data_IF_472536393449
#
_entry.id   IF_472536393449
#
_cell.length_a   1.000
_cell.length_b   1.000
_cell.length_c   1.000
_cell.angle_alpha   90.00
_cell.angle_beta   90.00
_cell.angle_gamma   90.00
#
_symmetry.space_group_name_H-M   'P 1'
#
loop_
_entity.id
_entity.type
_entity.pdbx_description
1 polymer ?
#
# COMPACT_ATOMS: atom_id res chain seq x y z
N UNK A 1 53.60 -19.68 67.99
CA UNK A 1 52.55 -19.08 66.67
C UNK A 1 53.22 -19.44 65.69
N UNK A 2 52.65 -20.64 65.19
CA UNK A 2 53.01 -20.91 63.63
C UNK A 2 52.70 -22.59 63.27
N UNK A 3 52.39 -23.52 64.41
CA UNK A 3 51.91 -24.84 64.69
C UNK A 3 50.77 -25.27 64.09
N UNK A 4 50.06 -24.48 64.95
CA UNK A 4 48.47 -24.79 64.92
C UNK A 4 47.25 -24.22 63.30
N UNK A 5 48.05 -22.95 62.76
CA UNK A 5 47.43 -22.17 61.96
C UNK A 5 47.33 -23.14 60.14
N UNK A 6 48.68 -24.14 60.45
CA UNK A 6 48.29 -25.06 58.76
C UNK A 6 47.96 -26.30 58.84
N UNK A 7 47.33 -26.66 60.42
CA UNK A 7 46.27 -27.40 60.10
C UNK A 7 45.27 -27.40 59.83
N UNK A 8 44.29 -26.24 60.47
CA UNK A 8 43.62 -25.79 60.01
C UNK A 8 43.06 -25.68 58.86
N UNK A 9 44.35 -24.83 58.55
CA UNK A 9 43.88 -25.02 56.38
C UNK A 9 44.58 -25.70 55.90
N UNK A 10 44.65 -26.68 56.01
CA UNK A 10 44.66 -27.57 55.52
C UNK A 10 43.18 -28.71 55.69
N UNK A 11 42.71 -28.70 56.37
CA UNK A 11 41.10 -29.26 56.56
C UNK A 11 40.15 -28.22 56.26
N UNK A 12 40.34 -27.07 55.92
CA UNK A 12 39.53 -26.05 55.41
C UNK A 12 39.51 -26.27 53.25
N UNK A 13 41.12 -26.46 53.00
CA UNK A 13 41.03 -26.93 51.46
C UNK A 13 40.70 -28.13 51.01
N UNK A 14 40.93 -29.26 52.19
CA UNK A 14 40.36 -30.57 51.45
C UNK A 14 38.93 -30.56 51.74
N UNK A 15 38.17 -29.92 52.17
CA UNK A 15 36.61 -29.88 52.16
C UNK A 15 36.20 -29.42 51.06
N UNK A 16 37.03 -27.79 50.59
CA UNK A 16 36.35 -27.04 49.31
C UNK A 16 36.99 -28.08 47.99
N UNK A 17 37.80 -28.88 48.06
CA UNK A 17 38.19 -29.83 47.04
C UNK A 17 37.67 -30.77 46.81
N UNK A 18 36.70 -31.80 48.09
CA UNK A 18 35.47 -32.34 48.09
C UNK A 18 34.50 -31.98 47.49
N UNK A 19 34.05 -30.71 47.72
CA UNK A 19 32.33 -29.73 47.29
C UNK A 19 32.66 -29.54 45.63
N UNK A 20 33.79 -29.39 44.72
CA UNK A 20 33.58 -29.64 43.03
C UNK A 20 33.92 -30.71 42.70
N UNK A 21 33.34 -31.43 42.56
CA UNK A 21 32.99 -32.56 41.36
C UNK A 21 31.40 -33.28 41.62
N UNK A 22 30.27 -32.91 42.00
CA UNK A 22 29.20 -33.67 41.76
C UNK A 22 28.09 -32.31 41.49
N UNK A 23 28.59 -31.38 40.62
CA UNK A 23 27.03 -30.51 39.55
C UNK A 23 27.73 -32.22 39.00
N UNK A 24 27.09 -33.19 39.13
CA UNK A 24 25.93 -34.41 38.07
C UNK A 24 25.13 -33.22 38.48
N UNK A 25 24.92 -32.22 36.89
CA UNK A 25 23.53 -32.53 36.03
C UNK A 25 23.05 -33.59 35.70
N UNK A 26 22.45 -33.91 36.30
CA UNK A 26 21.30 -35.13 35.78
C UNK A 26 20.62 -33.97 34.60
N UNK A 27 21.38 -34.15 33.49
CA UNK A 27 20.53 -33.94 32.17
C UNK A 27 20.21 -35.99 32.18
N UNK A 28 18.93 -35.69 32.97
CA UNK A 28 17.55 -36.84 32.45
C UNK A 28 17.83 -36.33 31.58
N UNK A 29 17.85 -37.66 30.63
CA UNK A 29 17.60 -38.14 29.22
C UNK A 29 16.34 -38.31 29.43
N UNK A 30 15.33 -36.98 29.28
CA UNK A 30 13.98 -36.98 29.07
C UNK A 30 13.76 -37.86 27.75
N UNK A 31 13.51 -39.13 27.94
CA UNK A 31 12.83 -39.62 26.84
C UNK A 31 11.24 -39.45 26.26
N UNK A 32 11.22 -38.38 25.96
CA UNK A 32 10.26 -37.81 25.07
C UNK A 32 9.53 -38.89 23.89
N UNK A 33 8.45 -39.79 24.30
CA UNK A 33 8.02 -40.38 23.41
C UNK A 33 6.83 -39.84 22.35
N UNK A 34 6.59 -39.05 21.14
CA UNK A 34 5.46 -39.16 20.24
C UNK A 34 5.38 -39.94 19.76
N UNK A 35 3.81 -40.60 19.73
CA UNK A 35 2.92 -41.58 19.53
C UNK A 35 2.24 -40.90 18.36
N UNK A 36 2.49 -41.05 16.71
CA UNK A 36 1.77 -41.35 15.77
C UNK A 36 0.85 -42.07 15.39
N UNK A 37 -0.43 -41.77 15.28
CA UNK A 37 -1.14 -42.93 15.06
C UNK A 37 -1.95 -42.24 13.61
N UNK A 38 -1.81 -42.87 12.70
CA UNK A 38 -2.20 -42.96 11.34
C UNK A 38 -3.76 -43.22 10.72
N UNK A 39 -4.51 -43.35 11.56
CA UNK A 39 -6.22 -43.62 11.36
C UNK A 39 -6.68 -42.68 12.29
N UNK A 40 -7.86 -42.54 11.38
CA UNK A 40 -8.86 -41.90 11.78
C UNK A 40 -8.25 -39.75 11.75
N UNK A 41 -7.31 -39.31 11.20
CA UNK A 41 -7.06 -37.91 11.22
C UNK A 41 -8.27 -37.34 9.78
N UNK A 42 -8.35 -35.91 9.78
CA UNK A 42 -9.27 -35.25 8.90
C UNK A 42 -8.21 -34.82 7.87
N UNK A 43 -8.94 -34.66 6.97
CA UNK A 43 -8.08 -33.98 5.33
C UNK A 43 -7.56 -32.30 6.28
N UNK A 44 -6.21 -32.06 6.03
CA UNK A 44 -5.41 -30.90 5.81
C UNK A 44 -6.61 -29.94 5.11
N UNK A 45 -7.53 -29.00 5.24
CA UNK A 45 -7.76 -27.81 4.02
C UNK A 45 -6.55 -27.64 3.65
N UNK A 46 -6.87 -27.35 2.15
CA UNK A 46 -5.70 -26.75 1.36
C UNK A 46 -5.62 -25.18 1.63
N UNK A 47 -6.57 -24.61 2.41
CA UNK A 47 -6.87 -23.07 2.59
C UNK A 47 -6.18 -23.41 4.10
N UNK A 48 -5.65 -23.85 4.79
CA UNK A 48 -5.15 -23.82 6.12
C UNK A 48 -4.09 -22.42 6.17
N UNK A 49 -3.23 -22.33 5.47
CA UNK A 49 -2.82 -21.32 5.83
C UNK A 49 -2.71 -20.11 4.11
N UNK A 50 -2.46 -19.00 4.42
CA UNK A 50 -2.52 -17.97 3.81
C UNK A 50 -1.98 -16.52 3.92
N UNK A 51 -2.28 -15.39 3.29
CA UNK A 51 -1.62 -14.25 4.04
C UNK A 51 -3.02 -13.02 4.03
N UNK A 52 -2.70 -12.20 5.02
CA UNK A 52 -3.70 -10.99 5.53
C UNK A 52 -2.88 -9.64 5.01
N UNK A 53 -3.26 -8.67 4.03
CA UNK A 53 -2.73 -7.49 3.68
C UNK A 53 -3.96 -6.31 4.37
N UNK A 54 -3.27 -5.25 4.62
CA UNK A 54 -3.69 -3.79 4.99
C UNK A 54 -2.71 -3.19 4.80
N UNK A 55 -2.83 -1.82 4.57
CA UNK A 55 -2.07 -0.59 3.88
C UNK A 55 -1.70 0.05 5.16
N UNK A 56 -0.72 -0.79 6.11
CA UNK A 56 -0.35 -0.51 6.76
C UNK A 56 1.67 -0.46 6.90
N UNK A 57 2.23 0.17 7.72
CA UNK A 57 4.05 0.09 7.88
C UNK A 57 4.50 0.46 5.78
N UNK A 58 3.92 1.30 5.35
CA UNK A 58 3.59 1.26 3.45
C UNK A 58 3.82 0.16 3.03
N UNK A 59 3.10 -1.14 3.79
CA UNK A 59 3.00 -1.88 3.05
C UNK A 59 2.75 -2.05 1.37
N UNK A 60 1.62 -1.18 1.00
CA UNK A 60 1.46 -1.26 -0.37
C UNK A 60 1.95 -0.14 -0.82
N UNK A 61 1.55 0.98 -0.65
CA UNK A 61 2.13 2.47 -1.15
C UNK A 61 3.68 2.13 -0.52
N UNK A 62 4.64 2.37 -1.48
CA UNK A 62 6.13 2.17 -1.03
C UNK A 62 6.65 0.75 -0.51
N UNK A 63 5.53 -0.01 -0.02
CA UNK A 63 5.68 -1.88 0.13
C UNK A 63 5.98 -2.44 -1.31
N UNK A 64 4.62 -3.41 -1.71
CA UNK A 64 4.74 -4.04 -2.52
C UNK A 64 4.20 -3.42 -4.25
N UNK A 65 3.17 -2.21 -3.80
CA UNK A 65 3.21 -1.56 -5.33
C UNK A 65 4.50 -0.91 -5.89
N UNK A 66 4.48 -1.14 -7.62
CA UNK A 66 5.80 -0.26 -7.71
C UNK A 66 5.68 1.15 -7.78
N UNK A 67 4.99 1.90 -7.70
CA UNK A 67 5.05 3.88 -7.80
C UNK A 67 5.87 3.95 -6.73
N UNK A 68 7.41 4.42 -7.26
CA UNK A 68 8.35 4.94 -6.74
C UNK A 68 7.89 6.54 -5.91
N UNK A 69 6.91 7.11 -6.98
CA UNK A 69 6.38 8.52 -6.48
C UNK A 69 5.90 8.81 -5.30
N UNK A 70 6.09 9.29 -4.04
CA UNK A 70 5.20 9.34 -2.82
C UNK A 70 4.40 10.80 -3.01
N UNK A 71 3.49 11.08 -3.15
CA UNK A 71 2.36 11.98 -2.99
C UNK A 71 2.63 12.56 -4.76
N UNK A 72 2.35 11.63 -5.17
CA UNK A 72 1.98 11.90 -6.79
C UNK A 72 1.17 12.86 -7.27
N UNK A 73 -0.33 12.67 -6.97
CA UNK A 73 -1.26 13.88 -7.49
C UNK A 73 -1.33 15.11 -6.16
N UNK A 74 -0.44 15.26 -5.13
CA UNK A 74 -0.52 16.53 -4.56
C UNK A 74 -1.62 16.81 -3.31
N UNK A 75 -2.44 15.51 -3.42
CA UNK A 75 -3.44 15.31 -2.18
C UNK A 75 -3.64 15.16 -1.32
N UNK A 76 -2.23 15.36 -0.91
CA UNK A 76 -1.75 14.46 0.79
C UNK A 76 -2.26 15.35 1.77
N UNK A 77 -2.50 17.08 1.29
CA UNK A 77 -2.66 17.97 2.24
C UNK A 77 -4.41 18.25 2.27
N UNK A 78 -4.93 17.39 1.35
CA UNK A 78 -6.07 17.60 1.56
C UNK A 78 -7.01 18.27 0.55
N UNK A 79 -8.18 19.00 0.26
CA UNK A 79 -8.56 19.46 -1.08
C UNK A 79 -8.78 21.48 -0.70
N UNK A 80 -7.54 21.39 0.13
CA UNK A 80 -7.45 22.93 0.71
C UNK A 80 -5.91 23.48 0.10
N UNK A 81 -5.72 24.40 -0.36
CA UNK A 81 -4.63 25.25 -0.98
C UNK A 81 -3.72 26.24 -0.40
N UNK A 82 -2.98 26.08 0.15
CA UNK A 82 -1.86 24.97 -0.70
C UNK A 82 -1.74 23.91 0.13
N UNK A 83 -1.97 22.86 -0.70
CA UNK A 83 -1.80 21.47 -0.01
C UNK A 83 -0.16 21.36 0.33
N UNK A 84 -0.39 20.54 1.21
CA UNK A 84 0.81 19.48 1.38
C UNK A 84 1.63 19.10 0.32
N UNK A 85 2.67 19.21 -0.22
CA UNK A 85 3.90 18.64 -0.81
C UNK A 85 4.45 17.73 -0.72
N UNK A 86 5.09 17.12 1.08
CA UNK A 86 5.70 16.27 1.41
C UNK A 86 5.56 15.20 0.98
N UNK A 87 6.29 14.23 0.36
CA UNK A 87 8.19 14.92 0.69
C UNK A 87 8.91 15.56 -0.61
N UNK A 88 7.95 16.20 -1.85
CA UNK A 88 8.43 17.04 -2.48
C UNK A 88 9.40 17.82 -2.30
N UNK A 89 10.25 18.42 -2.36
CA UNK A 89 11.20 19.40 -2.40
C UNK A 89 11.62 20.58 -3.38
N UNK A 90 11.92 21.71 -3.13
CA UNK A 90 12.22 22.33 -3.95
C UNK A 90 13.89 22.35 -4.21
N UNK A 91 14.34 22.14 -5.29
CA UNK A 91 16.24 22.31 -6.18
C UNK A 91 16.26 23.82 -6.66
N UNK A 92 16.83 25.21 -5.58
CA UNK A 92 16.95 26.25 -5.72
C UNK A 92 16.54 26.76 -4.73
N UNK A 93 16.41 28.50 -4.72
CA UNK A 93 16.07 28.77 -3.67
C UNK A 93 15.15 30.07 -4.09
N UNK A 94 14.34 31.13 -3.07
CA UNK A 94 13.63 31.74 -3.39
C UNK A 94 13.56 33.31 -4.90
N UNK A 95 14.91 33.35 -4.78
CA UNK A 95 15.15 34.70 -6.01
C UNK A 95 15.16 33.78 -6.94
N UNK A 96 15.35 32.23 -7.33
CA UNK A 96 15.34 31.61 -8.51
C UNK A 96 13.63 31.02 -8.78
N UNK A 97 13.00 30.12 -7.98
CA UNK A 97 12.26 29.67 -7.88
C UNK A 97 11.37 29.55 -6.55
N UNK A 98 9.69 29.38 -7.37
CA UNK A 98 8.84 29.60 -6.32
C UNK A 98 7.73 28.54 -6.56
N UNK A 99 7.81 27.95 -5.56
CA UNK A 99 7.05 26.34 -5.42
C UNK A 99 5.19 26.63 -4.87
N UNK A 100 4.57 25.88 -5.17
CA UNK A 100 2.79 26.69 -4.50
C UNK A 100 2.40 25.09 -5.00
N UNK A 101 1.06 25.57 -4.38
CA UNK A 101 0.20 24.24 -5.26
C UNK A 101 -1.20 25.29 -5.50
N UNK A 102 -2.32 25.08 -6.64
CA UNK A 102 -3.44 25.30 -6.59
C UNK A 102 -4.26 24.58 -7.32
N UNK A 103 -5.39 24.97 -7.36
CA UNK A 103 -7.12 23.96 -7.40
C UNK A 103 -7.03 24.01 -9.12
N UNK A 104 -6.38 23.83 -10.05
CA UNK A 104 -5.88 23.75 -11.32
C UNK A 104 -5.90 22.61 -12.37
N UNK A 105 -6.18 21.42 -11.61
CA UNK A 105 -6.14 20.22 -12.16
C UNK A 105 -6.65 19.56 -13.26
N UNK A 106 -6.67 19.41 -14.17
CA UNK A 106 -7.51 18.49 -15.19
C UNK A 106 -8.46 17.65 -14.46
N UNK A 107 -8.00 16.99 -13.62
CA UNK A 107 -9.02 15.91 -12.94
C UNK A 107 -10.17 16.14 -12.30
N UNK A 108 -11.27 15.29 -12.32
CA UNK A 108 -12.49 16.26 -11.23
C UNK A 108 -12.26 15.49 -9.84
N UNK A 109 -11.55 14.53 -9.44
CA UNK A 109 -11.52 13.97 -8.34
C UNK A 109 -10.22 14.67 -7.53
N UNK A 110 -9.35 14.85 -8.36
CA UNK A 110 -8.32 15.17 -7.33
C UNK A 110 -7.80 17.06 -8.54
N UNK A 111 -7.93 17.77 -7.71
CA UNK A 111 -8.11 18.96 -8.30
C UNK A 111 -6.95 20.01 -8.02
N UNK A 112 -5.69 19.20 -7.29
CA UNK A 112 -4.86 19.87 -6.69
C UNK A 112 -3.36 19.58 -8.13
N UNK A 113 -2.78 20.67 -8.21
CA UNK A 113 -1.42 20.91 -9.14
C UNK A 113 -0.44 21.67 -8.77
N UNK A 114 0.53 21.32 -8.71
CA UNK A 114 1.93 21.82 -7.74
C UNK A 114 2.12 22.49 -9.33
N UNK A 115 2.55 24.30 -8.91
CA UNK A 115 2.73 25.18 -9.37
C UNK A 115 3.90 25.66 -9.15
N UNK A 116 5.06 25.46 -10.95
CA UNK A 116 6.08 26.45 -10.36
C UNK A 116 6.41 27.39 -11.18
N UNK A 117 6.90 28.49 -10.70
CA UNK A 117 7.05 30.08 -10.83
C UNK A 117 8.62 30.03 -11.11
N UNK A 118 8.96 29.48 -12.14
CA UNK A 118 10.55 29.79 -12.36
C UNK A 118 11.07 31.33 -12.62
N UNK A 119 11.76 31.80 -11.98
CA UNK A 119 12.04 33.20 -11.93
C UNK A 119 13.86 33.31 -12.65
N UNK A 120 14.06 32.23 -12.89
CA UNK A 120 15.56 32.40 -13.58
C UNK A 120 16.19 31.93 -15.06
N UNK A 121 16.16 32.46 -15.49
CA UNK A 121 16.38 31.62 -17.26
C UNK A 121 17.94 31.29 -17.61
N UNK A 122 17.95 30.89 -18.37
CA UNK A 122 19.76 30.77 -18.97
C UNK A 122 20.73 32.01 -19.55
N UNK A 123 20.36 32.93 -19.36
CA UNK A 123 20.67 33.93 -19.79
C UNK A 123 20.11 35.56 -19.05
N UNK A 124 20.27 36.28 -19.33
CA UNK A 124 19.94 37.63 -18.48
C UNK A 124 20.93 37.70 -16.97
N UNK A 125 19.66 38.85 -16.22
CA UNK A 125 20.30 39.36 -15.38
C UNK A 125 20.35 38.24 -13.92
N UNK A 126 18.97 36.95 -13.89
CA UNK A 126 18.80 36.28 -12.90
C UNK A 126 19.24 35.07 -13.77
N UNK A 127 20.83 34.10 -13.51
CA UNK A 127 20.65 33.26 -14.13
C UNK A 127 20.47 31.69 -13.44
N UNK A 128 19.89 30.75 -13.84
CA UNK A 128 19.73 29.47 -13.08
C UNK A 128 21.22 28.83 -12.71
N UNK A 129 20.87 28.16 -11.63
CA UNK A 129 22.00 27.62 -11.51
C UNK A 129 22.84 26.40 -12.31
N UNK A 130 23.66 25.54 -12.41
CA UNK A 130 24.00 24.71 -13.26
C UNK A 130 22.98 23.45 -13.22
N UNK A 131 22.24 22.77 -13.93
CA UNK A 131 21.79 21.82 -13.89
C UNK A 131 19.92 22.05 -13.69
N UNK A 132 19.53 23.34 -13.41
CA UNK A 132 18.34 23.98 -13.16
C UNK A 132 18.14 24.35 -12.16
N UNK A 133 16.99 24.64 -12.01
CA UNK A 133 15.41 25.00 -10.82
C UNK A 133 14.56 23.65 -11.14
N UNK A 134 14.04 23.46 -10.18
CA UNK A 134 12.47 22.71 -9.83
C UNK A 134 12.91 22.22 -8.65
N UNK A 135 11.66 20.90 -8.71
CA UNK A 135 11.35 19.81 -7.43
C UNK A 135 12.03 18.37 -7.74
N UNK A 136 12.14 17.97 -6.34
CA UNK A 136 12.37 16.66 -6.47
C UNK A 136 11.64 16.08 -5.48
N UNK A 137 11.46 14.15 -5.47
CA UNK A 137 10.75 13.88 -4.62
C UNK A 137 11.58 12.51 -4.39
N UNK A 138 12.16 12.21 -2.90
CA UNK A 138 13.08 11.30 -2.85
C UNK A 138 11.88 9.81 -2.20
N UNK A 139 10.75 9.70 -2.79
CA UNK A 139 10.12 8.23 -3.23
C UNK A 139 9.73 7.97 -1.55
N UNK A 140 9.95 6.84 -1.18
CA UNK A 140 9.61 6.12 -0.12
C UNK A 140 11.27 5.69 0.73
N UNK A 141 11.41 6.76 1.16
CA UNK A 141 12.83 6.68 1.80
C UNK A 141 13.95 6.26 0.87
N UNK A 142 13.68 6.60 -0.53
CA UNK A 142 14.30 6.74 -1.47
C UNK A 142 14.21 5.99 -2.15
N UNK A 143 14.23 5.97 -4.00
CA UNK A 143 14.07 5.03 -4.87
C UNK A 143 15.43 4.06 -5.24
N UNK A 144 14.73 2.77 -5.32
CA UNK A 144 15.91 1.59 -5.60
C UNK A 144 15.68 1.77 -7.35
N UNK A 145 16.81 2.96 -7.28
CA UNK A 145 17.08 2.71 -8.90
C UNK A 145 18.47 1.52 -9.43
N UNK A 146 18.17 0.87 -10.47
CA UNK A 146 19.46 -0.60 -10.56
C UNK A 146 19.74 -0.44 -12.00
N UNK A 147 21.31 -0.56 -12.55
CA UNK A 147 21.48 -0.35 -13.91
C UNK A 147 20.99 -1.04 -14.92
N UNK A 148 20.59 -0.73 -16.02
CA UNK A 148 20.14 -1.17 -17.20
C UNK A 148 18.77 -1.17 -16.55
N UNK A 149 17.82 -1.21 -16.06
CA UNK A 149 16.59 -1.18 -15.82
C UNK A 149 16.06 0.11 -16.44
N UNK A 150 14.69 -0.07 -16.84
CA UNK A 150 14.13 1.10 -17.48
C UNK A 150 13.68 1.38 -16.69
N UNK A 151 12.30 2.56 -16.48
CA UNK A 151 11.34 3.41 -15.41
C UNK A 151 10.60 3.93 -16.59
N UNK A 152 9.28 3.52 -16.28
CA UNK A 152 8.42 4.95 -17.05
C UNK A 152 8.12 5.73 -16.10
N UNK A 153 8.02 7.13 -16.58
CA UNK A 153 7.69 8.31 -15.71
C UNK A 153 6.84 9.10 -16.63
N UNK A 154 5.60 8.94 -15.99
CA UNK A 154 4.33 9.40 -16.38
C UNK A 154 3.98 11.15 -15.75
N UNK A 155 3.83 11.86 -16.41
CA UNK A 155 3.00 13.31 -15.73
C UNK A 155 1.94 14.21 -16.65
N UNK A 156 1.62 14.50 -15.93
CA UNK A 156 0.65 15.55 -16.42
C UNK A 156 1.01 17.11 -16.40
N UNK A 157 1.13 17.76 -17.60
CA UNK A 157 2.27 19.29 -17.57
C UNK A 157 0.92 20.02 -18.24
N UNK A 158 1.03 21.54 -17.73
CA UNK A 158 0.62 22.21 -18.40
C UNK A 158 1.60 23.84 -18.23
N UNK A 159 1.78 24.61 -19.55
CA UNK A 159 2.37 25.81 -19.01
C UNK A 159 2.13 27.35 -19.88
N UNK A 160 2.30 28.24 -19.10
CA UNK A 160 1.58 29.49 -19.52
C UNK A 160 3.33 29.94 -21.43
N UNK A 161 4.63 29.06 -21.22
CA UNK A 161 4.70 29.05 -22.49
C UNK A 161 5.68 27.87 -22.78
N UNK A 162 6.29 27.82 -23.71
CA UNK A 162 7.06 26.71 -24.25
C UNK A 162 7.87 26.04 -22.81
N UNK A 163 8.06 24.84 -22.93
CA UNK A 163 9.02 23.85 -21.26
C UNK A 163 9.68 23.25 -22.33
N UNK A 164 10.85 23.18 -21.46
CA UNK A 164 12.13 22.28 -21.41
C UNK A 164 12.65 21.93 -20.42
N UNK A 165 11.46 20.57 -19.63
CA UNK A 165 11.59 20.02 -18.54
C UNK A 165 12.72 18.63 -18.58
N UNK A 166 14.28 18.51 -17.92
CA UNK A 166 14.83 17.84 -17.23
C UNK A 166 14.04 16.45 -16.47
N UNK A 167 13.83 15.44 -16.59
CA UNK A 167 13.42 14.33 -16.01
C UNK A 167 14.18 13.53 -15.97
N UNK A 168 15.08 13.52 -14.36
CA UNK A 168 16.22 12.36 -13.92
C UNK A 168 15.78 11.95 -12.76
N UNK A 169 16.20 10.78 -12.98
CA UNK A 169 16.82 9.75 -11.73
C UNK A 169 18.23 10.39 -11.23
N UNK A 170 18.28 10.72 -10.05
CA UNK A 170 19.71 11.09 -9.10
C UNK A 170 19.84 10.53 -8.18
N UNK A 171 21.44 10.16 -7.91
CA UNK A 171 21.82 10.03 -6.13
C UNK A 171 21.15 10.49 -5.65
N UNK A 172 20.98 10.13 -4.37
CA UNK A 172 20.27 10.56 -2.76
C UNK A 172 20.84 12.00 -2.86
N UNK A 173 21.65 12.57 -3.18
CA UNK A 173 22.65 13.78 -3.05
C UNK A 173 21.84 14.91 -4.33
N UNK A 174 21.46 14.30 -5.40
CA UNK A 174 20.75 14.65 -6.25
C UNK A 174 22.19 15.32 -7.43
N UNK A 175 23.73 14.93 -6.78
CA UNK A 175 24.48 15.52 -8.11
C UNK A 175 24.70 14.80 -9.16
N UNK A 176 24.27 13.49 -8.94
CA UNK A 176 25.06 11.92 -10.20
C UNK A 176 23.37 11.46 -10.78
N UNK A 177 23.78 12.36 -12.42
CA UNK A 177 22.64 11.82 -12.90
C UNK A 177 22.75 10.09 -13.00
N UNK A 178 21.89 9.13 -13.07
CA UNK A 178 21.23 7.30 -13.25
C UNK A 178 20.44 7.99 -14.48
N UNK A 179 19.81 8.52 -14.85
CA UNK A 179 18.94 8.54 -15.94
C UNK A 179 18.72 9.88 -16.26
N UNK A 180 18.40 10.52 -17.46
CA UNK A 180 18.16 11.78 -18.01
C UNK A 180 16.97 11.87 -19.08
N UNK A 181 16.11 11.99 -19.26
CA UNK A 181 15.14 12.39 -20.69
C UNK A 181 15.08 13.90 -20.28
N UNK A 182 14.14 14.61 -21.52
CA UNK A 182 13.20 16.02 -21.93
C UNK A 182 12.32 15.53 -22.03
N UNK A 183 11.20 16.61 -21.60
CA UNK A 183 9.94 17.13 -21.80
C UNK A 183 9.88 18.08 -22.66
N UNK A 184 10.30 18.58 -24.26
CA UNK A 184 10.09 19.53 -24.90
C UNK A 184 9.27 19.89 -25.58
N UNK A 185 8.13 20.80 -24.97
CA UNK A 185 7.25 21.12 -25.82
C UNK A 185 6.80 22.42 -26.29
N UNK A 186 6.52 23.10 -27.37
CA UNK A 186 5.47 24.18 -27.63
C UNK A 186 4.62 24.81 -26.64
N UNK A 187 4.42 26.03 -26.45
CA UNK A 187 3.41 26.75 -25.66
C UNK A 187 2.01 26.25 -25.99
N UNK A 188 2.05 25.99 -27.57
CA UNK A 188 0.11 25.47 -28.11
C UNK A 188 -0.13 23.97 -27.84
N UNK A 189 1.05 23.02 -27.24
CA UNK A 189 0.97 22.19 -26.93
C UNK A 189 0.77 21.89 -25.26
N UNK A 190 1.13 22.82 -24.46
CA UNK A 190 1.38 22.59 -23.01
C UNK A 190 0.32 23.68 -22.88
N UNK A 191 -0.50 24.63 -22.80
CA UNK A 191 -1.83 25.87 -22.47
C UNK A 191 -2.77 25.12 -21.78
N UNK A 192 -2.91 24.27 -22.36
CA UNK A 192 -3.99 22.81 -21.73
C UNK A 192 -3.17 22.09 -21.15
N UNK A 193 -3.62 21.04 -19.50
CA UNK A 193 -2.77 19.76 -19.64
C UNK A 193 -2.65 18.96 -20.89
N UNK A 194 -1.87 17.96 -20.29
CA UNK A 194 -1.66 17.51 -21.58
C UNK A 194 -0.69 16.46 -20.32
N UNK A 195 -0.50 14.97 -21.44
CA UNK A 195 0.42 13.49 -20.91
C UNK A 195 1.52 13.89 -21.49
N UNK A 196 2.38 13.66 -20.75
CA UNK A 196 3.76 13.19 -20.98
C UNK A 196 4.34 11.93 -20.04
N UNK A 197 5.21 11.08 -21.12
CA UNK A 197 5.79 9.98 -20.97
C UNK A 197 7.36 10.41 -21.31
N UNK A 198 7.73 9.73 -20.44
CA UNK A 198 9.59 9.39 -20.88
C UNK A 198 9.82 8.21 -20.35
N UNK A 199 10.91 7.35 -20.48
CA UNK A 199 11.76 6.29 -20.21
C UNK A 199 12.96 6.68 -20.09
N UNK A 200 13.55 5.82 -19.26
CA UNK A 200 14.54 6.37 -18.21
C UNK A 200 15.17 4.64 -17.74
N UNK A 201 16.38 4.43 -18.89
CA UNK A 201 17.00 3.76 -18.62
C UNK A 201 18.41 4.01 -18.17
N UNK A 202 18.47 3.51 -16.02
CA UNK A 202 19.33 3.86 -15.40
C UNK A 202 20.52 3.19 -15.96
N UNK A 203 21.77 4.20 -15.99
CA UNK A 203 23.33 3.97 -16.27
C UNK A 203 24.08 3.89 -14.92
N UNK A 204 23.34 4.03 -13.70
CA UNK A 204 24.35 3.35 -12.61
C UNK A 204 23.02 3.20 -11.77
N UNK A 205 23.44 2.47 -10.55
CA UNK A 205 22.40 1.91 -9.45
C UNK A 205 22.73 2.89 -7.79
N UNK A 206 22.00 3.29 -7.48
CA UNK A 206 21.69 3.74 -6.11
C UNK A 206 20.45 3.39 -5.92
N UNK A 207 20.43 2.73 -4.14
CA UNK A 207 19.31 2.48 -3.75
C UNK A 207 18.81 3.63 -2.97
N UNK A 208 19.14 4.40 -2.93
CA UNK A 208 18.41 5.59 -2.18
C UNK A 208 18.00 7.02 -3.14
N UNK A 209 18.06 6.77 -4.65
CA UNK A 209 18.16 7.59 -5.18
C UNK A 209 16.72 8.45 -5.01
N UNK A 210 16.35 9.72 -6.07
CA UNK A 210 15.29 10.42 -6.23
C UNK A 210 15.10 10.84 -7.48
N UNK A 211 13.79 11.37 -7.72
CA UNK A 211 13.07 11.85 -9.13
C UNK A 211 13.39 13.44 -9.03
N UNK A 212 13.98 14.34 -9.84
CA UNK A 212 13.71 15.19 -10.13
C UNK A 212 13.90 15.81 -11.63
N UNK A 213 12.95 17.08 -11.55
CA UNK A 213 12.17 17.77 -12.71
C UNK A 213 12.56 19.70 -12.06
N UNK A 214 13.64 19.40 -13.47
CA UNK A 214 14.07 20.80 -13.61
C UNK A 214 14.22 21.40 -14.40
N UNK A 215 14.95 22.72 -14.64
CA UNK A 215 14.30 23.23 -15.93
C UNK A 215 14.94 24.61 -15.96
N UNK A 216 15.87 25.30 -16.96
CA UNK A 216 16.79 26.24 -17.41
C UNK A 216 16.16 27.59 -17.91
N UNK A 217 14.36 27.29 -17.84
CA UNK A 217 13.65 28.11 -18.86
C UNK A 217 13.02 28.82 -17.76
N UNK A 218 12.87 30.20 -17.79
CA UNK A 218 11.97 31.18 -17.12
C UNK A 218 10.09 31.16 -17.89
N UNK A 219 9.60 31.17 -16.95
CA UNK A 219 7.67 30.51 -17.14
C UNK A 219 7.23 30.32 -15.64
N UNK A 220 5.64 29.76 -16.21
CA UNK A 220 5.39 29.06 -15.15
C UNK A 220 4.61 28.13 -15.55
N UNK A 221 5.09 26.57 -15.06
CA UNK A 221 5.11 25.62 -15.13
C UNK A 221 3.93 25.19 -14.07
N UNK A 222 3.10 23.56 -14.25
CA UNK A 222 1.97 22.94 -13.34
C UNK A 222 2.40 21.32 -13.99
N UNK A 223 2.81 21.34 -12.62
CA UNK A 223 2.43 19.71 -12.77
C UNK A 223 1.62 18.59 -11.90
N UNK A 224 1.11 17.82 -12.29
CA UNK A 224 -0.09 16.81 -11.91
C UNK A 224 0.20 15.44 -12.26
N UNK A 225 -0.04 14.64 -11.30
CA UNK A 225 -0.63 12.69 -11.46
C UNK A 225 0.80 12.54 -12.01
N UNK A 226 2.20 13.26 -10.92
CA UNK A 226 3.64 12.06 -11.51
C UNK A 226 4.34 10.94 -10.69
N UNK A 227 3.99 9.76 -11.90
CA UNK A 227 3.95 8.47 -11.83
C UNK A 227 5.81 8.20 -11.77
N UNK A 228 6.33 7.37 -11.12
CA UNK A 228 7.44 7.07 -11.58
C UNK A 228 7.70 5.03 -11.36
N UNK A 229 7.61 4.43 -12.39
CA UNK A 229 7.08 2.49 -12.34
C UNK A 229 8.29 2.40 -12.81
N UNK A 230 8.84 1.42 -12.27
CA UNK A 230 10.29 0.36 -13.02
C UNK A 230 9.28 -0.54 -14.23
N UNK A 231 9.49 -0.66 -15.70
CA UNK A 231 8.74 -1.58 -16.05
C UNK A 231 8.68 -2.75 -16.17
N UNK A 232 9.78 -3.87 -14.97
CA UNK A 232 9.94 -4.93 -14.65
C UNK A 232 9.01 -5.16 -13.91
N UNK A 233 7.41 -5.30 -13.55
CA UNK A 233 6.81 -5.17 -12.51
C UNK A 233 6.56 -7.12 -12.65
N UNK A 234 5.95 -8.09 -11.60
CA UNK A 234 5.34 -8.90 -11.26
C UNK A 234 4.36 -9.18 -11.96
N UNK A 235 4.85 -9.75 -13.09
CA UNK A 235 3.83 -10.50 -14.33
C UNK A 235 2.98 -9.01 -15.14
N UNK A 236 3.93 -7.74 -15.05
CA UNK A 236 3.26 -6.92 -15.53
C UNK A 236 2.19 -5.55 -15.39
N UNK A 237 1.78 -6.67 -13.61
CA UNK A 237 0.68 -5.91 -13.18
C UNK A 237 1.02 -4.64 -12.31
N UNK A 238 2.19 -4.43 -11.77
CA UNK A 238 2.44 -2.95 -11.05
C UNK A 238 3.10 -3.15 -9.87
N UNK A 239 3.20 -4.26 -9.55
CA UNK A 239 3.56 -4.77 -7.92
C UNK A 239 5.43 -5.00 -8.18
N UNK A 240 5.89 -4.65 -7.29
CA UNK A 240 7.38 -4.96 -6.79
C UNK A 240 7.25 -6.35 -7.51
N UNK A 241 8.52 -6.39 -7.98
CA UNK A 241 9.12 -7.72 -8.29
C UNK A 241 9.83 -8.53 -7.13
N UNK A 242 10.49 -8.37 -6.66
CA UNK A 242 11.28 -9.00 -5.54
C UNK A 242 10.24 -9.20 -4.32
N UNK A 243 9.13 -7.98 -4.18
CA UNK A 243 8.33 -8.57 -2.87
C UNK A 243 7.38 -9.31 -2.91
N UNK A 244 7.06 -9.40 -4.56
CA UNK A 244 5.45 -10.20 -4.51
C UNK A 244 6.30 -11.94 -4.98
N UNK A 245 7.74 -11.63 -5.36
CA UNK A 245 8.54 -13.25 -5.85
C UNK A 245 8.53 -14.33 -3.85
N UNK A 246 8.97 -12.90 -2.87
CA UNK A 246 8.49 -13.49 -1.91
C UNK A 246 7.19 -13.80 -0.76
N UNK A 247 6.08 -13.15 -1.39
CA UNK A 247 4.74 -13.51 -1.02
C UNK A 247 4.96 -14.91 -1.69
N UNK A 248 5.04 -15.36 -2.82
CA UNK A 248 4.55 -16.23 -4.24
C UNK A 248 5.50 -17.34 -3.16
N UNK A 249 6.49 -17.26 -2.67
CA UNK A 249 7.10 -18.73 -2.01
C UNK A 249 6.82 -18.87 -1.28
N UNK A 250 6.00 -18.14 -0.23
CA UNK A 250 5.26 -19.11 1.12
C UNK A 250 3.98 -19.46 0.82
N UNK A 251 3.59 -19.46 -0.91
CA UNK A 251 2.78 -20.27 -1.51
C UNK A 251 1.16 -19.96 -0.60
N UNK A 252 0.81 -19.16 -0.54
CA UNK A 252 -0.31 -18.76 0.24
C UNK A 252 -1.73 -19.15 -0.54
N UNK A 253 -2.73 -19.94 0.39
CA UNK A 253 -3.76 -20.52 -0.48
C UNK A 253 -5.51 -19.54 -0.83
N UNK A 254 -5.16 -18.36 0.60
CA UNK A 254 -5.79 -17.27 0.53
C UNK A 254 -4.89 -16.09 0.55
N UNK A 255 -5.76 -14.85 0.30
CA UNK A 255 -5.53 -13.69 0.23
C UNK A 255 -6.58 -12.63 0.91
N UNK A 256 -6.73 -12.36 2.61
CA UNK A 256 -7.47 -11.76 3.43
C UNK A 256 -7.13 -10.14 3.26
N UNK A 257 -7.84 -8.67 1.94
CA UNK A 257 -7.70 -7.66 2.06
C UNK A 257 -8.88 -6.74 1.52
N UNK A 258 -8.72 -5.82 1.87
CA UNK A 258 -7.35 -4.88 2.11
C UNK A 258 -7.77 -4.53 3.89
N UNK A 259 -8.24 -5.71 4.22
CA UNK A 259 -8.24 -6.09 5.17
C UNK A 259 -7.88 -4.98 6.39
N UNK A 260 -7.92 -5.45 8.15
CA UNK A 260 -7.79 -4.81 9.43
C UNK A 260 -8.22 -3.33 8.87
N UNK A 261 -7.63 -2.81 9.93
CA UNK A 261 -8.52 -1.24 10.04
C UNK A 261 -9.04 -0.27 8.95
N UNK A 262 -7.50 -1.05 8.02
CA UNK A 262 -7.72 0.00 6.70
C UNK A 262 -8.73 0.08 6.56
N UNK A 263 -9.89 -1.13 6.54
CA UNK A 263 -10.95 -0.81 5.41
C UNK A 263 -12.04 -0.18 6.67
N UNK A 264 -11.74 0.07 7.77
CA UNK A 264 -12.64 0.50 9.04
C UNK A 264 -12.49 2.30 8.94
N UNK A 265 -11.22 2.74 8.70
CA UNK A 265 -10.69 3.73 9.15
C UNK A 265 -11.04 4.20 10.78
N UNK A 266 -10.22 5.30 11.23
CA UNK A 266 -10.76 5.94 12.47
C UNK A 266 -12.10 6.26 12.10
N UNK A 267 -12.43 6.99 10.97
CA UNK A 267 -13.46 7.79 10.64
C UNK A 267 -13.93 7.32 9.26
N UNK A 268 -15.37 7.21 9.39
CA UNK A 268 -16.10 6.53 8.00
C UNK A 268 -15.53 7.17 6.89
N UNK A 269 -15.48 8.76 6.79
CA UNK A 269 -15.03 9.40 6.07
C UNK A 269 -13.43 9.25 5.22
N UNK A 270 -12.45 8.36 6.14
CA UNK A 270 -11.63 7.99 5.69
C UNK A 270 -11.19 6.49 6.06
N UNK A 271 -12.61 5.78 5.94
CA UNK A 271 -12.55 4.45 5.59
C UNK A 271 -12.54 4.17 3.61
N UNK A 272 -11.30 2.85 3.84
CA UNK A 272 -11.48 2.49 1.96
C UNK A 272 -12.70 2.09 1.56
N UNK A 273 -12.62 3.31 0.01
CA UNK A 273 -13.65 2.93 -0.58
C UNK A 273 -13.27 2.12 -1.97
N UNK A 274 -14.25 0.93 -1.79
CA UNK A 274 -13.58 0.31 -3.60
C UNK A 274 -13.82 0.59 -4.66
N UNK A 275 -14.96 1.07 -5.10
CA UNK A 275 -15.59 2.28 -6.38
C UNK A 275 -14.56 3.67 -6.19
N UNK A 276 -13.32 4.04 -5.53
CA UNK A 276 -13.04 5.14 -5.91
C UNK A 276 -11.26 4.48 -6.41
N UNK A 277 -11.18 3.08 -6.29
CA UNK A 277 -10.06 2.76 -6.47
C UNK A 277 -9.65 1.55 -7.70
N UNK A 278 -11.14 1.86 -8.39
CA UNK A 278 -10.83 1.27 -10.31
C UNK A 278 -10.86 2.41 -11.06
N UNK A 279 -10.95 1.81 -12.04
CA UNK A 279 -10.71 2.67 -13.25
C UNK A 279 -9.05 3.53 -13.16
N UNK A 280 -8.59 4.23 -14.10
CA UNK A 280 -7.43 5.10 -14.18
C UNK A 280 -7.14 5.44 -13.03
N UNK A 281 -5.53 5.42 -12.36
CA UNK A 281 -5.21 5.50 -11.23
C UNK A 281 -4.33 7.06 -11.35
N UNK A 282 -4.67 7.92 -12.41
CA UNK A 282 -4.70 9.76 -12.36
C UNK A 282 -6.05 10.16 -11.96
N UNK A 283 -6.99 9.52 -11.72
CA UNK A 283 -8.32 9.48 -11.28
C UNK A 283 -8.87 9.41 -9.78
N UNK A 284 -7.76 8.96 -9.37
CA UNK A 284 -7.94 7.52 -8.01
C UNK A 284 -7.37 8.59 -7.19
N UNK A 285 -8.67 9.58 -5.87
CA UNK A 285 -8.44 11.09 -4.92
C UNK A 285 -7.48 10.19 -4.15
N UNK A 286 -6.96 8.94 -4.07
CA UNK A 286 -6.62 7.99 -2.54
C UNK A 286 -7.46 9.04 -1.67
N UNK A 287 -6.82 9.00 -0.18
CA UNK A 287 -7.42 9.24 1.01
C UNK A 287 -6.28 9.37 2.40
N UNK A 288 -6.69 9.83 3.15
CA UNK A 288 -5.93 9.59 4.35
C UNK A 288 -6.28 8.94 5.00
N UNK A 289 -5.17 7.78 5.41
CA UNK A 289 -5.04 6.67 6.40
C UNK A 289 -4.87 7.12 7.60
N UNK A 290 -5.82 7.50 8.15
CA UNK A 290 -6.10 7.83 9.70
C UNK A 290 -5.66 7.05 10.82
N UNK A 291 -5.95 5.32 10.66
CA UNK A 291 -4.91 4.69 11.51
C UNK A 291 -4.17 4.49 11.62
N UNK A 292 -3.05 4.76 10.76
CA UNK A 292 -2.02 4.27 10.19
C UNK A 292 -0.64 5.43 9.85
N UNK A 293 -1.87 6.73 9.53
CA UNK A 293 -0.99 8.08 9.93
C UNK A 293 -0.35 8.41 8.18
N UNK A 294 -0.86 7.67 7.25
CA UNK A 294 -0.26 8.15 6.26
C UNK A 294 -1.04 8.36 4.87
N UNK A 295 -0.87 9.09 4.01
CA UNK A 295 -1.40 9.69 2.83
C UNK A 295 -1.73 7.91 1.77
N UNK A 296 -2.06 7.47 1.11
CA UNK A 296 -3.19 6.56 0.65
C UNK A 296 -3.51 6.91 -1.22
N UNK A 297 -2.35 7.12 -2.24
CA UNK A 297 -2.84 7.31 -3.57
C UNK A 297 -3.82 6.56 -4.08
N UNK A 298 -4.19 5.34 -3.69
CA UNK A 298 -5.68 4.20 -3.35
C UNK A 298 -4.71 3.26 -5.33
N UNK A 299 -3.40 3.51 -5.69
CA UNK A 299 -2.55 2.76 -6.19
C UNK A 299 -3.16 1.37 -6.77
N UNK A 300 -3.12 0.61 -5.42
CA UNK A 300 -3.70 -0.49 -5.07
C UNK A 300 -5.01 -0.64 -4.79
N UNK A 301 -6.07 -1.17 -5.69
CA UNK A 301 -7.06 -0.89 -5.21
C UNK A 301 -7.93 -2.56 -5.28
N UNK A 302 -9.22 -2.38 -5.55
CA UNK A 302 -9.86 -3.39 -5.26
C UNK A 302 -9.35 -4.40 -6.97
N UNK A 303 -9.48 -3.95 -8.00
CA UNK A 303 -9.06 -4.93 -9.12
C UNK A 303 -7.67 -5.64 -8.86
N UNK A 304 -6.90 -4.10 -8.18
CA UNK A 304 -5.32 -4.99 -8.47
C UNK A 304 -5.30 -6.26 -7.06
N UNK A 305 -5.68 -6.05 -6.30
CA UNK A 305 -5.63 -7.40 -4.95
C UNK A 305 -6.38 -8.42 -5.71
N UNK A 306 -7.51 -8.27 -6.79
CA UNK A 306 -7.99 -9.56 -6.94
C UNK A 306 -6.93 -9.99 -8.24
N UNK A 307 -6.45 -8.91 -8.64
CA UNK A 307 -5.11 -9.83 -9.72
C UNK A 307 -4.41 -10.18 -9.13
N UNK A 308 -3.68 -9.68 -7.91
CA UNK A 308 -2.57 -10.13 -6.48
C UNK A 308 -3.22 -11.55 -6.79
N UNK A 309 -4.28 -11.86 -6.29
CA UNK A 309 -4.43 -13.06 -5.64
C UNK A 309 -4.55 -14.23 -6.13
N UNK A 310 -5.18 -13.78 -7.76
CA UNK A 310 -4.81 -14.78 -8.59
C UNK A 310 -2.89 -14.81 -9.21
N UNK A 311 -2.72 -13.59 -9.41
CA UNK A 311 -0.73 -14.03 -9.78
C UNK A 311 -0.29 -14.99 -8.40
N UNK A 312 -0.65 -15.12 -7.09
CA UNK A 312 0.06 -15.48 -6.38
C UNK A 312 -0.73 -17.21 -6.54
N UNK A 313 -1.63 -17.77 -6.63
CA UNK A 313 -2.63 -18.62 -6.95
C UNK A 313 -3.49 -18.79 -5.55
N UNK A 314 -3.79 -17.79 -5.00
CA UNK A 314 -4.76 -17.21 -3.69
C UNK A 314 -5.94 -17.16 -4.18
N UNK A 315 -6.82 -17.47 -2.98
CA UNK A 315 -8.19 -17.65 -3.10
C UNK A 315 -8.32 -15.79 -2.35
N UNK A 316 -9.02 -15.20 -3.15
CA UNK A 316 -9.79 -13.62 -2.63
C UNK A 316 -10.06 -14.06 -1.39
N UNK A 317 -9.94 -13.09 -0.09
CA UNK A 317 -11.22 -12.94 0.79
C UNK A 317 -11.12 -11.41 1.14
N UNK A 318 -12.36 -11.23 -0.06
CA UNK A 318 -12.87 -9.44 0.30
C UNK A 318 -13.10 -8.80 1.65
N UNK A 319 -12.33 -8.25 2.39
CA UNK A 319 -13.13 -7.49 3.62
C UNK A 319 -13.89 -6.26 3.17
N UNK A 320 -15.03 -5.70 3.05
CA UNK A 320 -15.76 -4.42 3.01
C UNK A 320 -16.19 -3.90 4.44
N UNK A 321 -16.12 -2.17 4.35
CA UNK A 321 -16.86 -1.50 5.51
C UNK A 321 -18.23 -2.33 5.76
N UNK A 322 -18.51 -2.20 6.89
CA UNK A 322 -20.17 -2.76 7.33
C UNK A 322 -20.50 -1.33 7.57
N UNK A 323 -20.66 -0.14 7.82
CA UNK A 323 -20.80 1.00 7.86
C UNK A 323 -20.65 1.11 9.24
N UNK A 324 -19.16 -0.03 9.96
CA UNK A 324 -18.23 0.64 11.22
C UNK A 324 -17.33 1.32 10.87
N UNK A 325 -16.93 2.46 11.99
CA UNK A 325 -15.41 2.26 11.68
C UNK A 325 -14.65 2.60 13.31
N UNK A 326 -13.61 2.56 13.82
CA UNK A 326 -12.84 2.75 15.11
C UNK A 326 -14.18 3.92 15.78
N UNK A 327 -14.61 5.15 15.47
CA UNK A 327 -14.97 5.86 16.35
C UNK A 327 -16.65 6.42 15.63
N UNK A 328 -17.27 5.89 14.26
CA UNK A 328 -18.46 6.26 13.93
C UNK A 328 -19.03 4.47 13.24
N UNK A 329 -20.69 4.46 13.74
CA UNK A 329 -21.54 3.87 13.43
C UNK A 329 -22.73 3.98 12.77
N UNK A 330 -23.00 3.65 11.55
CA UNK A 330 -24.00 3.70 10.88
C UNK A 330 -25.30 2.82 11.47
N UNK A 331 -26.38 3.67 12.03
CA UNK A 331 -27.44 3.00 12.53
C UNK A 331 -28.10 1.91 11.05
N UNK A 332 -28.34 0.75 11.75
CA UNK A 332 -29.15 -0.20 10.74
C UNK A 332 -30.26 -0.05 9.78
N UNK A 333 -30.98 0.98 10.29
CA UNK A 333 -31.79 1.35 9.07
C UNK A 333 -31.34 2.47 7.77
N UNK A 334 -30.33 2.82 8.04
CA UNK A 334 -29.40 3.50 7.03
C UNK A 334 -28.27 3.11 6.40
N UNK A 335 -27.83 1.69 6.60
CA UNK A 335 -26.64 0.88 6.63
C UNK A 335 -27.40 0.12 4.71
N UNK A 336 -28.25 0.52 4.28
CA UNK A 336 -28.64 -0.14 2.79
C UNK A 336 -27.20 0.34 1.84
N UNK A 337 -27.02 1.55 1.93
CA UNK A 337 -25.88 2.32 0.70
C UNK A 337 -25.04 1.18 1.03
N UNK A 338 -24.40 1.04 2.11
CA UNK A 338 -22.97 0.27 2.19
C UNK A 338 -23.39 -1.47 1.82
N UNK A 339 -24.42 -2.15 1.62
CA UNK A 339 -24.91 -2.86 1.72
C UNK A 339 -25.03 -3.32 -0.19
N UNK A 340 -25.45 -2.22 -0.75
CA UNK A 340 -25.27 -1.85 -2.41
C UNK A 340 -23.85 -2.07 -2.63
N UNK A 341 -23.04 -1.04 -1.76
CA UNK A 341 -21.42 -0.92 -2.65
C UNK A 341 -20.80 -2.21 -2.38
N UNK A 342 -20.98 -3.16 -1.32
CA UNK A 342 -20.98 -4.71 -1.37
C UNK A 342 -20.92 -5.70 -2.56
N UNK A 343 -22.80 -5.11 -2.62
CA UNK A 343 -23.14 -6.19 -3.97
C UNK A 343 -22.51 -6.15 -4.70
N UNK A 344 -22.25 -4.17 -5.30
CA UNK A 344 -21.90 -4.12 -6.37
C UNK A 344 -19.90 -4.39 -6.91
N UNK A 345 -19.16 -4.51 -5.54
CA UNK A 345 -18.26 -4.81 -5.87
C UNK A 345 -18.12 -6.42 -5.95
N UNK A 346 -19.08 -6.95 -5.46
CA UNK A 346 -19.17 -8.72 -5.74
C UNK A 346 -19.52 -8.71 -7.45
N UNK A 347 -20.60 -7.76 -7.95
CA UNK A 347 -20.54 -8.13 -9.15
C UNK A 347 -19.21 -7.85 -9.78
N UNK A 348 -18.43 -6.52 -9.93
CA UNK A 348 -17.59 -6.53 -10.52
C UNK A 348 -16.38 -7.54 -10.60
N UNK A 349 -16.37 -7.79 -9.53
CA UNK A 349 -15.50 -9.35 -9.25
C UNK A 349 -15.86 -10.23 -9.90
N UNK A 350 -17.22 -11.17 -10.01
CA UNK A 350 -17.73 -12.54 -10.79
C UNK A 350 -18.81 -12.10 -11.79
N UNK A 351 -19.28 -11.21 -11.78
CA UNK A 351 -20.69 -11.30 -13.21
C UNK A 351 -19.95 -10.86 -14.15
N UNK A 352 -21.05 -11.67 -15.32
CA UNK A 352 -20.34 -11.38 -16.61
C UNK A 352 -19.50 -10.61 -17.27
N UNK A 353 -18.88 -10.33 -18.39
CA UNK A 353 -18.06 -8.97 -18.52
C UNK A 353 -19.22 -8.16 -19.32
N UNK A 354 -20.45 -8.33 -19.88
CA UNK A 354 -21.62 -7.50 -20.06
C UNK A 354 -22.19 -6.92 -19.26
N UNK A 355 -22.63 -7.30 -18.01
CA UNK A 355 -22.98 -6.59 -17.27
C UNK A 355 -22.39 -5.38 -16.90
N UNK A 356 -23.36 -4.36 -15.87
CA UNK A 356 -23.02 -3.02 -15.07
C UNK A 356 -21.64 -2.79 -14.57
N UNK A 357 -21.25 -3.85 -14.06
CA UNK A 357 -19.93 -4.30 -13.15
C UNK A 357 -18.99 -5.19 -13.76
N UNK A 358 -19.61 -5.86 -14.23
CA UNK A 358 -18.54 -6.98 -14.93
C UNK A 358 -17.80 -6.23 -16.36
N UNK A 359 -18.83 -5.40 -16.80
CA UNK A 359 -17.70 -4.68 -18.12
C UNK A 359 -17.38 -3.32 -17.91
N UNK A 360 -17.00 -2.97 -16.34
CA UNK A 360 -16.04 -1.97 -15.69
C UNK A 360 -14.60 -3.26 -15.59
N UNK A 361 -14.93 -4.25 -14.87
CA UNK A 361 -13.36 -5.41 -14.83
C UNK A 361 -13.33 -5.41 -16.35
N UNK A 362 -14.12 -6.03 -17.25
CA UNK A 362 -13.65 -6.29 -18.45
C UNK A 362 -12.41 -5.17 -19.50
N UNK A 363 -13.39 -3.73 -19.17
CA UNK A 363 -12.77 -2.44 -19.35
C UNK A 363 -11.23 -2.18 -18.64
N UNK A 364 -11.19 -3.02 -17.50
CA UNK A 364 -9.53 -2.57 -16.99
C UNK A 364 -8.81 -3.72 -16.94
N UNK A 365 -9.19 -4.45 -18.39
CA UNK A 365 -8.16 -5.89 -19.30
C UNK A 365 -8.50 -7.15 -18.29
N UNK A 366 -9.60 -7.18 -17.49
CA UNK A 366 -9.90 -8.67 -17.10
C UNK A 366 -10.92 -9.30 -17.30
N UNK A 367 -11.65 -9.94 -18.43
CA UNK A 367 -12.82 -9.98 -18.84
C UNK A 367 -13.38 -11.17 -18.17
N UNK A 368 -12.59 -12.16 -17.67
CA UNK A 368 -12.67 -13.32 -16.83
C UNK A 368 -13.31 -12.76 -15.83
N UNK A 369 -14.35 -13.46 -14.86
CA UNK A 369 -14.77 -13.67 -13.19
C UNK A 369 -13.31 -13.91 -12.88
N UNK A 370 -13.11 -13.03 -11.79
CA UNK A 370 -12.18 -13.69 -10.41
C UNK A 370 -13.01 -14.64 -9.79
N UNK A 371 -12.28 -15.84 -8.90
CA UNK A 371 -12.29 -16.94 -8.29
C UNK A 371 -13.18 -15.95 -6.74
N UNK A 372 -13.52 -14.87 -6.29
CA UNK A 372 -14.25 -14.68 -5.26
C UNK A 372 -15.21 -15.60 -4.49
N UNK A 373 -14.73 -16.72 -3.79
CA UNK A 373 -15.84 -17.30 -3.17
C UNK A 373 -15.84 -17.14 -1.51
N UNK A 374 -15.21 -16.02 -1.10
CA UNK A 374 -15.44 -16.15 0.28
C UNK A 374 -15.26 -14.07 0.45
N UNK A 375 -16.24 -13.62 1.38
CA UNK A 375 -16.40 -12.13 2.04
C UNK A 375 -16.49 -12.27 3.40
N UNK A 376 -15.79 -10.87 3.97
CA UNK A 376 -15.79 -10.72 5.18
C UNK A 376 -16.44 -9.36 5.55
N UNK A 377 -17.42 -9.36 6.41
CA UNK A 377 -17.88 -8.25 6.61
C UNK A 377 -17.67 -7.50 7.88
N UNK A 378 -16.70 -6.76 7.63
CA UNK A 378 -16.13 -5.59 8.19
C UNK A 378 -14.96 -6.30 9.20
N UNK A 379 -14.47 -5.62 10.42
CA UNK A 379 -13.18 -6.09 10.74
C UNK A 379 -13.39 -5.51 12.17
N UNK A 380 -12.95 -6.50 13.02
CA UNK A 380 -12.80 -6.67 14.54
C UNK A 380 -14.46 -6.22 15.25
N UNK A 381 -15.23 -6.13 14.58
CA UNK A 381 -16.42 -4.97 14.94
C UNK A 381 -17.57 -5.15 16.04
N UNK A 382 -17.12 -6.91 16.36
CA UNK A 382 -18.72 -7.94 17.01
C UNK A 382 -19.07 -6.99 18.24
N UNK A 383 -17.89 -6.27 19.02
CA UNK A 383 -18.71 -5.84 19.77
C UNK A 383 -19.45 -4.09 19.55
N UNK A 384 -19.53 -3.59 18.93
CA UNK A 384 -20.22 -2.96 18.12
C UNK A 384 -21.38 -2.35 18.33
N UNK A 385 -22.39 -1.39 18.68
CA UNK A 385 -23.77 -1.57 18.93
C UNK A 385 -24.53 -1.93 17.88
N UNK A 386 -24.17 -1.27 16.09
CA UNK A 386 -25.12 -1.66 15.43
C UNK A 386 -24.52 -2.96 14.28
N UNK A 387 -23.12 -3.21 14.53
CA UNK A 387 -22.55 -4.37 13.81
C UNK A 387 -23.53 -5.79 13.84
N UNK A 388 -24.37 -5.99 14.72
CA UNK A 388 -25.23 -7.24 14.44
C UNK A 388 -26.49 -7.08 13.61
N UNK A 389 -26.92 -5.74 13.53
CA UNK A 389 -27.90 -5.37 12.93
C UNK A 389 -27.38 -4.69 11.40
N UNK A 390 -26.29 -4.16 11.21
CA UNK A 390 -25.47 -4.43 9.96
C UNK A 390 -25.65 -5.23 9.22
N UNK A 391 -24.40 -6.53 10.16
CA UNK A 391 -24.32 -7.67 9.75
C UNK A 391 -25.40 -8.24 8.96
N UNK A 392 -26.76 -9.03 9.69
CA UNK A 392 -28.07 -9.28 9.05
C UNK A 392 -28.17 -8.93 7.35
N UNK A 393 -28.05 -7.32 7.24
CA UNK A 393 -28.52 -6.53 6.11
C UNK A 393 -27.76 -7.09 5.15
N UNK A 394 -26.55 -6.91 5.43
CA UNK A 394 -25.70 -7.84 4.29
C UNK A 394 -25.79 -8.96 4.14
N UNK A 395 -25.31 -9.99 5.37
CA UNK A 395 -25.58 -11.36 5.13
C UNK A 395 -27.26 -11.98 4.34
N UNK A 396 -28.19 -11.16 4.68
CA UNK A 396 -29.28 -11.73 3.69
C UNK A 396 -29.46 -11.01 2.72
N UNK A 397 -28.82 -9.54 1.90
CA UNK A 397 -28.89 -9.36 0.27
C UNK A 397 -27.74 -10.10 0.02
N UNK A 398 -26.39 -10.52 0.62
CA UNK A 398 -25.38 -11.03 -0.05
C UNK A 398 -26.08 -12.78 -0.37
N UNK A 399 -26.34 -13.35 0.46
CA UNK A 399 -27.16 -15.08 0.50
C UNK A 399 -28.26 -14.77 -0.95
N UNK A 400 -29.11 -13.44 -0.71
CA UNK A 400 -29.89 -13.77 -1.97
C UNK A 400 -29.89 -13.43 -3.28
N UNK A 401 -28.65 -11.92 -3.37
CA UNK A 401 -27.88 -12.36 -4.58
C UNK A 401 -27.11 -13.01 -5.27
N UNK A 402 -26.20 -13.71 -4.45
CA UNK A 402 -25.15 -14.66 -4.48
C UNK A 402 -24.69 -15.80 -3.57
N UNK A 403 -26.04 -16.55 -3.66
CA UNK A 403 -25.61 -17.95 -2.59
C UNK A 403 -24.73 -18.57 -2.34
N UNK A 404 -24.10 -18.45 -3.53
CA UNK A 404 -22.91 -19.68 -3.53
C UNK A 404 -21.55 -18.75 -2.77
N UNK A 405 -21.56 -17.68 -2.18
CA UNK A 405 -20.70 -16.80 -1.51
C UNK A 405 -20.86 -17.60 -0.34
N UNK A 406 -19.51 -17.82 0.27
CA UNK A 406 -19.11 -18.04 1.75
C UNK A 406 -19.12 -16.69 2.68
N UNK A 407 -19.73 -16.50 3.67
CA UNK A 407 -20.07 -15.32 4.55
C UNK A 407 -18.96 -15.35 5.67
N UNK A 408 -17.60 -14.72 5.91
CA UNK A 408 -17.05 -14.66 6.91
C UNK A 408 -17.72 -13.54 7.93
N UNK A 409 -18.15 -14.08 9.23
CA UNK A 409 -18.20 -12.91 10.16
C UNK A 409 -16.74 -12.71 10.83
N UNK A 410 -17.24 -11.22 11.57
CA UNK A 410 -15.56 -11.11 12.70
C UNK A 410 -15.83 -11.11 13.60
N UNK A 411 -17.09 -11.63 14.24
CA UNK A 411 -17.02 -11.81 15.50
C UNK A 411 -16.51 -13.67 15.81
N UNK A 412 -15.71 -13.71 17.30
CA UNK A 412 -15.85 -14.97 17.74
C UNK A 412 -16.04 -15.48 18.17
N UNK A 413 -16.98 -16.65 16.94
CA UNK A 413 -16.87 -17.99 17.47
C UNK A 413 -16.10 -19.20 18.21
N UNK A 414 -15.47 -18.89 18.09
CA UNK A 414 -14.61 -20.39 19.50
C UNK A 414 -15.01 -20.42 20.37
N UNK A 415 -15.63 -19.63 21.45
CA UNK A 415 -16.25 -19.98 22.87
C UNK A 415 -17.27 -20.45 22.54
N UNK A 416 -18.34 -19.82 21.83
CA UNK A 416 -19.42 -19.52 21.93
C UNK A 416 -20.25 -20.26 20.38
N UNK A 417 -21.38 -20.29 20.39
CA UNK A 417 -21.81 -20.34 19.24
C UNK A 417 -22.43 -18.56 18.59
N UNK A 418 -22.09 -18.56 17.76
CA UNK A 418 -22.81 -16.96 16.71
C UNK A 418 -23.89 -16.96 16.90
N UNK A 419 -24.83 -15.82 17.52
CA UNK A 419 -26.36 -15.46 17.44
C UNK A 419 -27.00 -15.03 16.40
N UNK A 420 -26.01 -15.24 14.98
CA UNK A 420 -26.02 -14.75 13.89
C UNK A 420 -25.70 -15.88 12.20
N UNK A 421 -26.43 -16.00 11.77
CA UNK A 421 -25.64 -17.17 10.62
C UNK A 421 -24.41 -16.57 9.85
N UNK A 422 -23.20 -17.73 9.62
CA UNK A 422 -22.38 -17.27 9.12
C UNK A 422 -21.69 -18.72 8.12
N UNK A 423 -20.87 -18.53 7.46
CA UNK A 423 -20.45 -19.98 7.19
C UNK A 423 -18.79 -20.20 7.63
N UNK A 424 -18.29 -18.99 7.93
CA UNK A 424 -16.86 -19.06 8.68
C UNK A 424 -17.35 -17.42 10.11
N UNK A 425 -16.24 -17.59 10.75
CA UNK A 425 -15.62 -16.45 11.49
C UNK A 425 -14.35 -16.46 11.57
N UNK A 426 -13.98 -14.94 11.76
CA UNK A 426 -12.82 -14.62 12.32
C UNK A 426 -12.33 -14.52 13.27
N UNK A 427 -10.91 -14.86 13.65
CA UNK A 427 -10.74 -14.64 15.18
C UNK A 427 -9.04 -14.62 15.22
N UNK A 428 -9.39 -13.46 15.87
CA UNK A 428 -8.17 -12.85 16.47
C UNK A 428 -7.17 -12.41 17.78
N UNK A 429 -5.99 -12.52 17.95
CA UNK A 429 -5.44 -13.06 19.21
C UNK A 429 -4.51 -11.82 19.30
N UNK A 430 -4.71 -10.70 20.14
CA UNK A 430 -3.85 -9.63 20.32
C UNK A 430 -3.25 -10.15 21.94
N UNK A 431 -2.17 -10.35 21.56
CA UNK A 431 -1.45 -10.23 22.68
C UNK A 431 -0.75 -9.02 23.01
N UNK A 432 -1.24 -8.79 24.11
CA UNK A 432 -1.27 -7.27 24.74
C UNK A 432 0.08 -7.07 24.99
#
# INVERSE_FOLDING_TARGET
MGSCIVVVISFFVGLCFVSQCSAGGVEANLTARLSVTASGGRRIPETLFGIFFEEINHAGAGGIWAELVRNRGFEAGGPNTPSNIYPWSKIGDDSSLVVSTDRSSCFERNKVALRMDVLCDSEGSNICPAGGVGIYNPGYWGMNIEQGKTYKVILYVRSSGPINVSVSLTSSDGLQKLATAYIISSASEVVNWSKAEVLLEAQGTDHNAQLQLTTSRKGVIWFDQVSAMPLDTFKGHGFRKDLVEMLADIRPRFLRFPGGCFVEGAWLRNAFRWKETIGPWEERPGHWGDVWFYWTDDGIGHFEFLQLAEDLGALPIWVFNNGISHNDEVETSGIFPFVQEALDGISFAIDDPNSKWGSVRAAMGHPEPFDLRFVAIGNEDCGKKNYQGNYLKFYDAIKSAHPKIKIISNCDGSSRPLNHPADYYDFHVNFL
#
